data_IF_359781179777
#
_entry.id   IF_359781179777
#
_cell.length_a   1.000
_cell.length_b   1.000
_cell.length_c   1.000
_cell.angle_alpha   90.00
_cell.angle_beta   90.00
_cell.angle_gamma   90.00
#
_symmetry.space_group_name_H-M   'P 1'
#
loop_
_entity.id
_entity.type
_entity.pdbx_description
1 polymer ?
#
# COMPACT_ATOMS: atom_id res chain seq x y z
N UNK A 1 -16.12 -11.82 12.95
CA UNK A 1 -15.27 -11.47 11.81
C UNK A 1 -14.96 -9.76 11.43
N UNK A 2 -14.22 -9.46 12.05
CA UNK A 2 -13.81 -7.84 12.06
C UNK A 2 -13.56 -7.31 10.61
N UNK A 3 -14.31 -6.47 9.85
CA UNK A 3 -13.92 -5.90 9.05
C UNK A 3 -13.37 -4.43 9.99
N UNK A 4 -12.36 -4.26 9.92
CA UNK A 4 -11.91 -2.74 10.52
C UNK A 4 -12.89 -2.02 9.58
N UNK A 5 -13.57 -1.09 10.55
CA UNK A 5 -14.42 -0.04 9.31
C UNK A 5 -13.48 0.82 8.97
N UNK A 6 -13.50 1.40 7.85
CA UNK A 6 -12.50 2.19 7.30
C UNK A 6 -13.09 3.43 7.43
N UNK A 7 -12.28 4.63 8.00
CA UNK A 7 -12.75 5.63 7.89
C UNK A 7 -13.87 6.01 6.70
N UNK A 8 -14.68 6.94 6.65
CA UNK A 8 -15.56 7.31 5.83
C UNK A 8 -15.12 8.27 4.63
N UNK A 9 -14.20 8.48 3.59
CA UNK A 9 -13.71 8.47 2.19
C UNK A 9 -12.34 8.08 2.58
N UNK A 10 -11.56 6.92 3.46
CA UNK A 10 -10.02 6.49 2.93
C UNK A 10 -10.84 4.70 2.80
N UNK A 11 -9.64 4.59 2.28
CA UNK A 11 -9.48 2.96 2.14
C UNK A 11 -8.10 2.37 1.79
N UNK A 12 -8.03 1.14 1.93
CA UNK A 12 -6.56 0.34 2.45
C UNK A 12 -5.70 0.39 1.62
N UNK A 13 -4.54 0.16 1.34
CA UNK A 13 -3.82 0.46 0.24
C UNK A 13 -2.16 -0.39 0.68
N UNK A 14 -1.48 -0.54 -0.07
CA UNK A 14 -0.88 -1.38 0.12
C UNK A 14 0.57 -0.63 -0.23
N UNK A 15 1.73 -0.13 0.30
CA UNK A 15 3.10 0.21 -0.12
C UNK A 15 3.88 -1.40 -0.09
N UNK A 16 4.60 -0.94 -1.00
CA UNK A 16 5.87 -2.34 -1.38
C UNK A 16 6.99 -1.81 -1.39
N UNK A 17 8.05 -1.85 -0.81
CA UNK A 17 9.45 -1.44 -0.87
C UNK A 17 10.22 -2.53 -1.75
N UNK A 18 10.89 -2.65 -2.64
CA UNK A 18 11.70 -3.53 -3.89
C UNK A 18 13.04 -3.75 -2.79
N UNK A 19 13.12 -3.06 -1.62
CA UNK A 19 13.94 -3.53 -0.51
C UNK A 19 14.05 -2.96 0.75
N UNK A 20 14.55 -3.29 2.06
CA UNK A 20 13.80 -3.11 2.88
C UNK A 20 13.98 -1.31 3.44
N UNK A 21 14.90 -0.66 3.48
CA UNK A 21 15.42 0.59 3.93
C UNK A 21 14.37 1.84 3.41
N UNK A 22 13.95 1.84 2.03
CA UNK A 22 13.41 2.57 1.61
C UNK A 22 11.88 3.20 2.28
N UNK A 23 11.76 1.66 3.39
CA UNK A 23 10.35 1.52 3.74
C UNK A 23 9.78 2.24 5.13
N UNK A 24 11.58 2.52 5.96
CA UNK A 24 11.45 3.04 7.34
C UNK A 24 11.58 4.70 7.04
N UNK A 25 11.98 5.08 6.39
CA UNK A 25 11.92 6.75 5.68
C UNK A 25 10.28 6.94 5.24
N UNK A 26 9.79 6.43 4.73
CA UNK A 26 8.13 6.38 4.59
C UNK A 26 7.47 6.63 5.61
N UNK A 27 8.01 5.47 6.59
CA UNK A 27 6.58 5.29 7.79
C UNK A 27 7.15 6.75 8.37
N UNK A 28 8.60 6.90 8.62
CA UNK A 28 8.84 8.13 9.87
C UNK A 28 7.87 9.06 9.16
N UNK A 29 7.56 9.30 7.95
CA UNK A 29 7.38 10.65 6.98
C UNK A 29 5.67 10.24 7.38
N UNK A 30 5.22 9.35 7.10
CA UNK A 30 3.41 8.74 7.39
C UNK A 30 2.96 8.98 9.41
N UNK A 31 4.27 8.89 10.08
CA UNK A 31 3.95 9.33 11.57
C UNK A 31 3.35 10.76 11.63
N UNK A 32 3.81 11.56 10.28
CA UNK A 32 3.48 12.38 10.68
C UNK A 32 2.92 13.51 9.81
N UNK A 33 1.74 12.83 9.24
CA UNK A 33 1.00 12.95 7.89
C UNK A 33 -0.68 12.25 8.99
N UNK A 34 -1.61 13.34 9.05
CA UNK A 34 -2.64 13.26 9.72
C UNK A 34 -3.66 12.46 8.82
N UNK A 35 -3.50 12.73 7.25
CA UNK A 35 -4.00 11.90 6.73
C UNK A 35 -3.45 10.25 6.28
N UNK A 36 -2.64 10.40 6.77
CA UNK A 36 -1.65 8.94 6.77
C UNK A 36 -2.26 8.45 8.07
N UNK A 37 -2.74 6.60 7.99
CA UNK A 37 -3.05 5.67 9.06
C UNK A 37 -2.22 4.37 8.66
N UNK A 38 -1.35 4.22 9.56
CA UNK A 38 -0.47 3.02 9.10
C UNK A 38 -1.31 1.90 10.01
N UNK A 39 -1.97 0.80 9.53
CA UNK A 39 -2.82 -0.21 10.07
C UNK A 39 -2.06 -1.15 10.00
N UNK A 40 -0.99 -1.87 9.85
CA UNK A 40 -0.78 -2.92 9.83
C UNK A 40 1.11 -3.02 9.13
N UNK A 41 2.13 -3.65 9.52
CA UNK A 41 3.15 -3.89 8.60
C UNK A 41 3.73 -5.57 8.71
N UNK A 42 3.87 -5.67 7.42
CA UNK A 42 4.06 -7.05 6.51
C UNK A 42 5.64 -7.44 6.41
N UNK A 43 6.34 -8.36 6.94
CA UNK A 43 7.60 -8.79 6.54
C UNK A 43 8.13 -9.12 8.27
N UNK A 44 9.34 -9.65 8.14
CA UNK A 44 10.28 -9.65 9.05
C UNK A 44 10.31 -8.93 10.34
N UNK A 45 10.75 -9.65 11.66
CA UNK A 45 10.45 -8.07 12.53
C UNK A 45 11.40 -7.73 12.59
N UNK A 46 11.14 -6.15 12.25
CA UNK A 46 12.50 -4.87 12.50
C UNK A 46 12.44 -4.82 10.70
N UNK A 47 12.52 -5.29 9.92
CA UNK A 47 12.33 -4.82 8.82
C UNK A 47 11.47 -5.67 7.85
N UNK A 48 10.12 -4.47 7.99
CA UNK A 48 9.09 -4.78 7.17
C UNK A 48 9.45 -4.23 5.79
N UNK A 49 8.76 -5.17 4.94
CA UNK A 49 8.77 -4.79 3.56
C UNK A 49 7.88 -4.59 2.78
N UNK A 50 6.78 -4.24 3.35
CA UNK A 50 5.34 -3.89 3.13
C UNK A 50 4.45 -3.24 4.54
N UNK A 51 4.03 -2.46 3.97
CA UNK A 51 3.02 -1.19 5.27
C UNK A 51 1.99 -1.36 4.36
N UNK A 52 0.63 -1.72 5.40
CA UNK A 52 -1.08 -1.18 5.12
C UNK A 52 -1.29 -0.09 5.40
N UNK A 53 -2.04 0.81 4.73
CA UNK A 53 -2.27 2.11 5.25
C UNK A 53 -4.17 2.37 4.94
N UNK A 54 -4.59 3.29 5.61
CA UNK A 54 -5.84 3.41 5.77
C UNK A 54 -5.59 4.95 5.20
N UNK A 55 -5.96 5.51 3.44
CA UNK A 55 -5.32 6.57 3.52
C UNK A 55 -7.16 7.11 2.25
N UNK A 56 -6.65 8.28 1.87
CA UNK A 56 -7.53 8.87 0.86
C UNK A 56 -7.13 8.61 -0.41
N UNK A 57 -8.49 8.28 -1.24
CA UNK A 57 -7.67 8.37 -3.12
C UNK A 57 -7.04 9.78 -3.56
N UNK A 58 -7.51 10.66 -3.43
CA UNK A 58 -6.42 11.46 -3.29
C UNK A 58 -4.84 11.38 -2.97
N UNK A 59 -4.72 11.17 -1.47
CA UNK A 59 -3.30 10.76 -1.22
C UNK A 59 -2.75 9.99 -1.62
N UNK A 60 -3.89 8.32 -2.41
CA UNK A 60 -2.76 7.77 -2.67
C UNK A 60 -2.44 7.68 -3.71
N UNK A 61 -3.21 8.77 -4.66
CA UNK A 61 -2.76 9.28 -6.20
C UNK A 61 -1.43 10.19 -5.98
N UNK A 62 -1.72 10.98 -4.94
CA UNK A 62 -0.24 12.09 -4.65
C UNK A 62 1.38 11.07 -4.28
N UNK A 63 1.28 9.95 -3.50
CA UNK A 63 1.94 9.07 -3.21
C UNK A 63 2.64 8.58 -3.85
N UNK A 64 1.50 8.01 -5.59
CA UNK A 64 1.83 7.18 -6.62
C UNK A 64 2.73 8.07 -7.84
N UNK A 65 2.65 9.46 -7.71
CA UNK A 65 3.12 10.26 -8.11
C UNK A 65 4.48 10.47 -7.78
N UNK A 66 4.84 10.42 -6.50
CA UNK A 66 5.45 10.56 -5.56
C UNK A 66 6.88 9.37 -5.63
N UNK A 67 6.15 8.57 -5.84
CA UNK A 67 7.20 6.90 -6.33
C UNK A 67 7.29 6.67 -7.23
N UNK A 68 6.72 7.46 -8.16
CA UNK A 68 7.60 7.26 -9.70
C UNK A 68 8.51 8.14 -10.16
N UNK A 69 8.98 9.00 -9.41
CA UNK A 69 9.53 9.97 -9.50
C UNK A 69 11.58 9.33 -9.48
N UNK A 70 11.99 9.23 -10.43
CA UNK A 70 13.59 8.01 -10.37
C UNK A 70 14.47 9.01 -9.55
N UNK A 71 14.41 10.48 -9.10
CA UNK A 71 15.02 11.04 -8.40
C UNK A 71 14.77 11.25 -7.23
N UNK A 72 14.07 10.71 -6.42
CA UNK A 72 13.35 10.67 -4.83
C UNK A 72 13.95 9.44 -4.35
N UNK A 73 14.20 9.01 -3.46
CA UNK A 73 14.75 8.27 -2.87
C UNK A 73 13.47 6.92 -2.54
N UNK A 74 12.23 7.21 -2.51
CA UNK A 74 10.92 7.07 -2.57
C UNK A 74 10.93 5.95 -3.84
N UNK A 75 11.80 5.97 -5.31
CA UNK A 75 11.53 5.38 -6.43
C UNK A 75 11.39 4.16 -6.05
N UNK A 76 12.07 3.73 -5.11
CA UNK A 76 11.71 2.19 -4.60
C UNK A 76 10.65 1.78 -4.26
N UNK A 77 9.59 2.56 -3.87
CA UNK A 77 7.92 1.96 -3.31
C UNK A 77 7.02 1.93 -4.39
N UNK A 78 6.64 1.58 -3.99
CA UNK A 78 5.11 0.86 -5.01
C UNK A 78 3.79 1.12 -3.92
N UNK A 79 2.61 1.37 -4.33
CA UNK A 79 1.68 1.76 -4.17
C UNK A 79 -0.06 1.40 -5.02
N UNK A 80 -0.40 0.13 -4.20
CA UNK A 80 -1.67 -0.36 -5.06
C UNK A 80 -2.66 -0.93 -3.69
N UNK A 81 -3.56 -0.18 -4.66
CA UNK A 81 -5.00 -0.97 -3.50
C UNK A 81 -4.85 -2.40 -2.79
N UNK A 82 -4.98 -2.36 -1.42
CA UNK A 82 -5.71 -3.49 -0.50
C UNK A 82 -7.20 -4.10 -1.24
N UNK A 83 -6.61 -5.03 -2.27
CA UNK A 83 -8.03 -5.68 -2.72
C UNK A 83 -7.50 -7.04 -2.91
N UNK A 84 -9.00 -8.33 -3.00
CA UNK A 84 -8.96 -9.62 -3.00
C UNK A 84 -8.15 -9.90 -4.62
N UNK A 85 -6.87 -10.96 -4.17
CA UNK A 85 -6.30 -11.22 -5.61
C UNK A 85 -7.68 -12.34 -6.33
N UNK A 86 -7.86 -11.27 -7.41
CA UNK A 86 -8.83 -11.76 -8.25
C UNK A 86 -8.19 -13.42 -9.14
N UNK A 87 -8.74 -14.43 -7.79
CA UNK A 87 -8.48 -15.75 -9.13
C UNK A 87 -8.93 -16.32 -10.35
N UNK A 88 -8.94 -15.89 -11.63
CA UNK A 88 -9.04 -15.95 -12.63
C UNK A 88 -10.55 -15.79 -12.92
N UNK A 89 -10.95 -14.78 -14.41
CA UNK A 89 -12.17 -14.76 -14.99
C UNK A 89 -12.59 -16.20 -15.08
N UNK A 90 -13.69 -16.02 -14.59
CA UNK A 90 -14.77 -17.32 -15.00
C UNK A 90 -14.65 -17.32 -16.75
N UNK A 91 -13.93 -18.15 -17.34
CA UNK A 91 -13.78 -17.57 -19.18
C UNK A 91 -13.17 -19.20 -19.34
N UNK A 92 -14.43 -19.91 -19.68
CA UNK A 92 -14.89 -20.95 -20.85
C UNK A 92 -13.84 -22.31 -20.47
N UNK A 93 -14.48 -22.70 -19.76
CA UNK A 93 -14.36 -24.40 -19.67
C UNK A 93 -15.09 -24.70 -21.13
N UNK A 94 -13.97 -24.67 -22.31
CA UNK A 94 -15.02 -25.30 -23.49
C UNK A 94 -15.36 -26.99 -23.27
N UNK A 95 -16.93 -27.04 -24.13
CA UNK A 95 -17.05 -28.70 -23.64
C UNK A 95 -15.63 -29.58 -24.63
N UNK A 96 -16.06 -30.94 -23.83
CA UNK A 96 -14.97 -31.72 -24.43
C UNK A 96 -15.92 -32.58 -25.59
#
# INVERSE_FOLDING_TARGET
MSHALTAPGKARYLIHAAGGTPLTDFLALAETDPDITVVDLIGPHGQPHTAVLEISAATAQRLRRQFSDASAPTHQLTIEPDRPLSMFGSGAAGPI
#
